data_IF_434014464428
#
_entry.id   IF_434014464428
#
_cell.length_a   1.000
_cell.length_b   1.000
_cell.length_c   1.000
_cell.angle_alpha   90.00
_cell.angle_beta   90.00
_cell.angle_gamma   90.00
#
_symmetry.space_group_name_H-M   'P 1'
#
loop_
_entity.id
_entity.type
_entity.pdbx_description
1 polymer ?
#
# COMPACT_ATOMS: atom_id res chain seq x y z
N UNK A 1 0.20 5.86 35.36
CA UNK A 1 -0.88 5.62 34.11
C UNK A 1 0.56 5.25 33.22
N UNK A 2 2.04 4.93 32.96
CA UNK A 2 2.88 4.75 32.13
C UNK A 2 2.67 2.89 32.54
N UNK A 3 2.79 2.59 33.62
CA UNK A 3 2.70 1.05 33.65
C UNK A 3 1.33 0.04 33.41
N UNK A 4 0.50 1.08 33.33
CA UNK A 4 -0.96 0.36 33.24
C UNK A 4 -1.04 0.80 31.16
N UNK A 5 -0.60 1.22 30.50
CA UNK A 5 -0.61 0.95 28.89
C UNK A 5 0.33 -0.01 28.56
N UNK A 6 1.56 -0.05 29.36
CA UNK A 6 2.97 -1.41 29.53
C UNK A 6 2.42 -2.93 29.50
N UNK A 7 1.33 -3.09 30.77
CA UNK A 7 0.74 -4.16 31.06
C UNK A 7 -0.26 -4.23 30.09
N UNK A 8 -1.07 -3.57 29.54
CA UNK A 8 -2.44 -3.79 28.74
C UNK A 8 -1.66 -4.47 27.09
N UNK A 9 -0.28 -4.11 27.02
CA UNK A 9 0.16 -4.64 25.38
C UNK A 9 1.15 -5.95 25.74
N UNK A 10 0.81 -6.85 26.65
CA UNK A 10 1.42 -7.73 27.24
C UNK A 10 0.69 -8.99 26.92
N UNK A 11 -0.72 -9.14 26.75
CA UNK A 11 -1.24 -9.82 26.28
C UNK A 11 -0.88 -10.52 25.16
N UNK A 12 0.35 -11.30 25.30
CA UNK A 12 0.32 -12.50 24.16
C UNK A 12 -0.83 -12.92 23.58
N UNK A 13 -1.86 -12.46 22.51
CA UNK A 13 -2.84 -13.12 21.65
C UNK A 13 -1.61 -14.16 20.97
N UNK A 14 -1.90 -14.98 20.92
CA UNK A 14 -1.68 -16.32 20.17
C UNK A 14 -2.45 -16.06 18.67
N UNK A 15 -1.94 -15.88 17.68
CA UNK A 15 -2.10 -15.35 16.44
C UNK A 15 -2.09 -16.39 15.43
N UNK A 16 -2.22 -17.06 14.80
CA UNK A 16 -1.70 -17.97 13.86
C UNK A 16 -1.99 -17.16 12.35
N UNK A 17 -0.98 -17.01 11.92
CA UNK A 17 -0.44 -16.22 10.70
C UNK A 17 -1.56 -16.94 9.57
N UNK A 18 -1.75 -18.06 9.58
CA UNK A 18 -2.02 -18.06 8.01
C UNK A 18 -3.91 -17.48 8.76
N UNK A 19 -3.96 -17.50 10.17
CA UNK A 19 -5.87 -17.33 9.53
C UNK A 19 -6.42 -16.06 10.04
N UNK A 20 -5.26 -14.94 9.75
CA UNK A 20 -4.99 -13.42 9.95
C UNK A 20 -4.67 -13.14 8.39
N UNK A 21 -3.96 -13.56 7.52
CA UNK A 21 -3.51 -12.83 6.57
C UNK A 21 -4.41 -12.79 5.62
N UNK A 22 -4.56 -11.26 5.05
CA UNK A 22 -5.86 -10.93 4.00
C UNK A 22 -6.71 -11.04 4.57
N UNK A 23 -7.46 -10.73 6.06
CA UNK A 23 -8.13 -11.01 6.50
C UNK A 23 -9.09 -9.53 6.12
N UNK A 24 -8.26 -8.35 6.27
CA UNK A 24 -8.83 -7.06 5.96
C UNK A 24 -8.65 -6.85 4.39
N UNK A 25 -8.62 -7.71 3.42
CA UNK A 25 -8.52 -7.40 1.78
C UNK A 25 -9.45 -8.35 0.86
N UNK A 26 -10.10 -7.40 0.26
CA UNK A 26 -11.56 -7.92 -0.63
C UNK A 26 -10.91 -9.02 -1.90
N UNK A 27 -9.77 -10.07 -1.04
CA UNK A 27 -8.99 -10.81 -1.95
C UNK A 27 -10.10 -11.93 -3.25
N UNK A 28 -9.29 -12.38 -3.85
CA UNK A 28 -10.06 -13.92 -4.69
C UNK A 28 -10.71 -14.35 -3.60
N UNK A 29 -10.59 -15.18 -2.90
CA UNK A 29 -11.51 -16.12 -1.78
C UNK A 29 -12.62 -15.30 -1.41
N UNK A 30 -12.46 -14.10 -0.77
CA UNK A 30 -13.81 -13.01 -0.61
C UNK A 30 -14.69 -12.79 -1.86
N UNK A 31 -14.12 -12.78 -2.86
CA UNK A 31 -14.92 -12.21 -4.35
C UNK A 31 -15.35 -13.63 -4.01
N UNK A 32 -14.82 -14.85 -4.49
CA UNK A 32 -15.54 -15.75 -4.72
C UNK A 32 -16.71 -16.41 -3.97
N UNK A 33 -16.58 -15.90 -2.36
CA UNK A 33 -17.06 -16.27 -1.76
C UNK A 33 -19.01 -15.69 -1.55
N UNK A 34 -18.42 -14.16 -2.66
CA UNK A 34 -19.93 -13.36 -2.08
C UNK A 34 -20.36 -12.83 -3.71
N UNK A 35 -19.70 -12.90 -4.43
CA UNK A 35 -19.84 -12.70 -5.82
C UNK A 35 -20.97 -13.67 -6.65
N UNK A 36 -21.66 -13.60 -7.59
CA UNK A 36 -22.98 -14.63 -8.09
C UNK A 36 -21.37 -14.96 -9.43
N UNK A 37 -21.49 -16.32 -9.76
CA UNK A 37 -20.65 -16.86 -10.31
C UNK A 37 -20.19 -16.15 -11.73
N UNK A 38 -21.14 -15.91 -12.43
CA UNK A 38 -21.35 -14.89 -13.55
C UNK A 38 -20.72 -13.72 -13.35
N UNK A 39 -21.01 -13.13 -12.43
CA UNK A 39 -20.05 -11.89 -12.15
C UNK A 39 -18.44 -11.97 -11.97
N UNK A 40 -17.94 -12.92 -11.28
CA UNK A 40 -17.13 -13.79 -10.32
C UNK A 40 -16.20 -13.83 -11.93
N UNK A 41 -16.39 -14.76 -12.83
CA UNK A 41 -16.12 -14.92 -13.80
C UNK A 41 -15.66 -13.71 -14.69
N UNK A 42 -16.14 -12.86 -15.20
CA UNK A 42 -16.31 -11.72 -15.81
C UNK A 42 -15.13 -10.97 -15.26
N UNK A 43 -15.61 -10.88 -14.01
CA UNK A 43 -14.21 -10.04 -13.53
C UNK A 43 -12.88 -10.23 -13.82
N UNK A 44 -12.65 -11.54 -13.37
CA UNK A 44 -11.59 -12.28 -13.60
C UNK A 44 -11.43 -12.22 -14.93
N UNK A 45 -12.17 -12.26 -16.29
CA UNK A 45 -11.69 -11.96 -17.31
C UNK A 45 -11.18 -10.64 -17.95
N UNK A 46 -11.74 -9.43 -17.31
CA UNK A 46 -11.31 -8.32 -17.28
C UNK A 46 -9.90 -7.93 -16.68
N UNK A 47 -9.36 -8.88 -15.63
CA UNK A 47 -8.48 -8.72 -14.39
C UNK A 47 -7.30 -9.10 -15.40
N UNK A 48 -7.69 -10.26 -16.57
CA UNK A 48 -6.65 -10.93 -17.09
C UNK A 48 -6.22 -10.32 -18.56
N UNK A 49 -7.73 -9.80 -19.01
CA UNK A 49 -7.52 -9.50 -20.40
C UNK A 49 -6.94 -7.88 -20.71
N UNK A 50 -7.21 -6.87 -19.63
CA UNK A 50 -7.10 -5.77 -19.88
C UNK A 50 -8.33 -4.99 -19.49
N UNK A 51 -9.49 -5.80 -19.77
CA UNK A 51 -10.69 -5.01 -20.57
C UNK A 51 -11.17 -3.94 -19.70
N UNK A 52 -12.12 -2.93 -20.26
CA UNK A 52 -13.04 -2.19 -19.42
C UNK A 52 -14.45 -2.75 -18.59
N UNK A 53 -14.29 -2.78 -17.17
CA UNK A 53 -15.19 -3.51 -16.48
C UNK A 53 -16.75 -2.49 -16.73
N UNK A 54 -17.84 -3.02 -17.04
CA UNK A 54 -18.80 -2.49 -17.55
C UNK A 54 -19.95 -2.47 -16.20
N UNK A 55 -20.63 -1.25 -16.18
CA UNK A 55 -21.27 -1.06 -14.89
C UNK A 55 -22.27 -2.18 -14.57
N UNK A 56 -22.61 -2.87 -14.85
CA UNK A 56 -23.60 -3.93 -14.39
C UNK A 56 -23.30 -4.47 -14.05
N UNK A 57 -21.72 -5.50 -14.41
CA UNK A 57 -20.67 -6.09 -13.18
C UNK A 57 -20.41 -5.40 -11.97
N UNK A 58 -19.98 -4.56 -12.27
CA UNK A 58 -19.44 -3.12 -11.24
C UNK A 58 -20.31 -2.57 -10.35
N UNK A 59 -21.72 -2.56 -10.55
CA UNK A 59 -23.14 -2.40 -9.51
C UNK A 59 -22.97 -3.31 -8.50
N UNK A 60 -23.14 -5.01 -9.05
CA UNK A 60 -22.80 -6.30 -8.32
C UNK A 60 -21.84 -5.86 -7.43
N UNK A 61 -20.05 -5.35 -7.81
CA UNK A 61 -19.26 -5.83 -6.98
C UNK A 61 -19.01 -4.74 -5.88
N UNK A 62 -19.56 -3.52 -6.70
CA UNK A 62 -19.63 -2.62 -5.87
C UNK A 62 -20.46 -3.12 -4.61
N UNK A 63 -21.37 -3.34 -4.85
CA UNK A 63 -22.13 -3.70 -3.45
C UNK A 63 -21.92 -4.63 -2.59
N UNK A 64 -21.21 -5.73 -3.20
CA UNK A 64 -20.75 -6.74 -2.43
C UNK A 64 -19.86 -6.06 -1.39
N UNK A 65 -18.60 -5.25 -2.11
CA UNK A 65 -17.72 -5.01 -1.52
C UNK A 65 -17.93 -3.97 -0.50
N UNK A 66 -18.69 -2.92 -0.74
CA UNK A 66 -19.73 -2.40 0.85
C UNK A 66 -20.23 -3.13 1.49
N UNK A 67 -20.90 -4.46 1.12
CA UNK A 67 -21.66 -5.25 2.18
C UNK A 67 -20.13 -5.48 3.23
N UNK A 68 -19.08 -6.07 2.37
CA UNK A 68 -18.00 -7.42 3.22
C UNK A 68 -17.15 -5.69 3.90
N UNK A 69 -17.14 -4.85 3.51
CA UNK A 69 -16.70 -3.58 4.02
C UNK A 69 -17.42 -2.76 5.42
N UNK A 70 -18.26 -3.05 5.10
CA UNK A 70 -19.51 -2.65 6.63
C UNK A 70 -19.41 -4.04 7.69
N UNK A 71 -19.14 -5.05 7.39
CA UNK A 71 -18.94 -6.34 8.58
C UNK A 71 -17.85 -6.01 8.96
N UNK A 72 -16.85 -5.74 8.24
CA UNK A 72 -15.72 -4.85 8.88
C UNK A 72 -15.17 -4.05 9.76
N UNK A 73 -16.57 -2.90 9.75
CA UNK A 73 -17.17 -1.87 10.72
C UNK A 73 -16.50 -0.77 10.20
N UNK A 74 -16.28 -0.67 8.29
CA UNK A 74 -16.31 0.26 7.30
C UNK A 74 -17.49 1.64 7.56
N UNK A 75 -17.01 2.71 7.59
CA UNK A 75 -18.33 3.81 7.60
C UNK A 75 -18.51 4.83 6.76
N UNK A 76 -16.82 4.22 5.80
CA UNK A 76 -16.67 5.49 4.77
C UNK A 76 -15.83 4.51 3.98
N UNK A 77 -15.73 5.08 2.87
CA UNK A 77 -14.84 4.73 1.74
C UNK A 77 -13.83 5.86 1.28
N UNK A 78 -12.57 5.19 0.62
CA UNK A 78 -12.10 6.28 0.04
C UNK A 78 -11.34 5.94 -1.18
N UNK A 79 -11.44 6.20 -2.33
CA UNK A 79 -10.54 6.11 -3.84
C UNK A 79 -8.81 6.45 -3.16
N UNK A 80 -8.10 5.37 -2.86
CA UNK A 80 -6.89 5.21 -2.44
C UNK A 80 -5.70 5.51 -3.82
N UNK A 81 -5.17 6.01 -3.89
CA UNK A 81 -3.69 6.50 -5.10
C UNK A 81 -2.53 6.97 -4.49
N UNK A 82 -1.42 6.75 -5.51
CA UNK A 82 -0.51 7.70 -5.27
C UNK A 82 -0.39 9.09 -6.19
N UNK A 83 -0.09 9.87 -5.38
CA UNK A 83 -0.39 11.19 -6.14
C UNK A 83 1.21 11.37 -6.48
N UNK A 84 1.48 12.62 -7.23
CA UNK A 84 2.79 13.06 -7.77
C UNK A 84 3.61 13.48 -6.95
N UNK A 85 3.28 13.74 -5.79
CA UNK A 85 4.10 14.26 -4.67
C UNK A 85 3.54 13.97 -3.54
N UNK A 86 4.70 13.50 -2.62
CA UNK A 86 4.35 12.44 -1.31
C UNK A 86 3.75 10.96 -1.56
N UNK A 87 2.86 10.69 -0.51
CA UNK A 87 2.88 9.49 -0.17
C UNK A 87 1.43 9.42 -0.76
N UNK A 88 0.75 7.91 -0.31
CA UNK A 88 -0.89 8.00 -0.30
C UNK A 88 -1.87 9.41 -0.68
N UNK A 89 -3.03 9.20 -1.52
CA UNK A 89 -3.83 10.60 -0.89
C UNK A 89 -5.22 9.75 -1.15
N UNK A 90 -5.52 9.92 -0.05
CA UNK A 90 -7.03 9.50 0.13
C UNK A 90 -8.38 11.25 0.48
N UNK A 91 -9.50 10.98 0.02
CA UNK A 91 -10.74 11.73 0.40
C UNK A 91 -12.12 10.39 0.91
N UNK A 92 -12.04 10.68 2.11
CA UNK A 92 -13.21 9.82 2.60
C UNK A 92 -14.50 10.22 2.51
N UNK A 93 -14.97 9.32 1.70
CA UNK A 93 -16.57 10.11 1.79
C UNK A 93 -17.35 8.55 2.72
N UNK A 94 -18.27 8.68 3.18
CA UNK A 94 -19.30 8.06 3.57
C UNK A 94 -19.94 7.36 2.92
N UNK A 95 -20.81 6.17 3.19
CA UNK A 95 -21.62 5.07 2.45
C UNK A 95 -22.87 6.23 2.68
N UNK A 96 -23.31 6.95 3.63
CA UNK A 96 -24.38 7.35 3.89
C UNK A 96 -24.70 8.37 2.64
N UNK A 97 -26.23 7.71 2.15
CA UNK A 97 -26.56 8.54 0.39
C UNK A 97 -27.72 9.52 1.52
N UNK A 98 -29.07 9.49 2.02
CA UNK A 98 -29.94 10.34 2.35
C UNK A 98 -30.57 9.94 3.59
N UNK A 99 -31.26 10.95 4.25
CA UNK A 99 -32.41 10.34 5.47
C UNK A 99 -33.76 9.91 5.35
N UNK A 100 -33.88 8.62 5.31
CA UNK A 100 -35.41 8.23 5.28
C UNK A 100 -36.79 8.55 6.30
N UNK A 101 -37.50 8.72 5.84
CA UNK A 101 -38.93 9.52 6.98
C UNK A 101 -38.84 9.13 8.17
N UNK A 102 -38.38 7.31 8.04
CA UNK A 102 -38.30 7.07 9.37
C UNK A 102 -36.94 7.56 10.38
N UNK A 103 -36.10 8.19 9.92
CA UNK A 103 -35.13 9.23 10.49
C UNK A 103 -34.25 8.00 10.63
N UNK A 104 -34.12 6.85 9.55
CA UNK A 104 -33.25 5.97 9.62
C UNK A 104 -31.93 6.89 8.20
N UNK A 105 -30.58 5.93 7.79
CA UNK A 105 -30.35 6.53 6.53
C UNK A 105 -30.10 5.16 5.60
N UNK A 106 -29.94 5.25 4.44
CA UNK A 106 -29.45 4.17 3.31
C UNK A 106 -28.18 4.52 3.32
N UNK A 107 -27.06 3.12 2.97
CA UNK A 107 -25.99 3.25 3.06
C UNK A 107 -26.05 2.64 1.14
N UNK A 108 -24.67 3.28 0.71
CA UNK A 108 -24.89 2.88 -1.12
C UNK A 108 -23.65 2.79 -0.86
N UNK A 109 -23.22 2.15 -1.90
CA UNK A 109 -21.92 2.06 -2.80
C UNK A 109 -22.02 1.71 -4.01
N UNK A 110 -22.15 2.69 -5.80
CA UNK A 110 -22.48 2.13 -6.46
C UNK A 110 -21.59 1.50 -7.66
N UNK A 111 -21.56 0.96 -8.82
CA UNK A 111 -20.76 0.82 -10.04
C UNK A 111 -20.07 2.16 -10.50
N UNK A 112 -20.60 3.09 -10.76
CA UNK A 112 -20.24 4.18 -11.05
C UNK A 112 -19.12 4.47 -10.19
N UNK A 113 -19.19 4.97 -8.66
CA UNK A 113 -18.38 5.32 -8.04
C UNK A 113 -17.21 4.67 -7.45
N UNK A 114 -17.22 3.20 -8.10
CA UNK A 114 -16.32 1.75 -8.11
C UNK A 114 -15.55 2.47 -9.20
N UNK A 115 -16.01 2.48 -10.37
CA UNK A 115 -15.39 2.08 -11.51
C UNK A 115 -14.54 3.92 -12.39
N UNK A 116 -15.38 4.64 -11.51
CA UNK A 116 -15.18 6.20 -12.17
C UNK A 116 -15.37 7.17 -11.42
N UNK A 117 -14.54 7.23 -10.11
CA UNK A 117 -14.92 8.25 -9.55
C UNK A 117 -14.24 9.89 -9.89
N UNK A 118 -15.45 11.12 -10.04
CA UNK A 118 -14.82 12.31 -10.89
C UNK A 118 -14.53 12.96 -9.12
N UNK A 119 -13.54 12.96 -8.39
CA UNK A 119 -13.11 13.60 -7.49
C UNK A 119 -13.05 15.25 -8.20
N UNK A 120 -12.98 16.29 -6.97
CA UNK A 120 -12.44 17.31 -7.29
C UNK A 120 -10.76 17.31 -7.02
N UNK A 121 -10.40 17.82 -8.13
CA UNK A 121 -9.43 17.32 -7.98
C UNK A 121 -8.30 18.44 -7.63
N UNK A 122 -9.06 19.74 -6.88
CA UNK A 122 -8.52 20.73 -6.20
C UNK A 122 -7.98 20.22 -4.73
N UNK A 123 -8.95 19.44 -4.31
CA UNK A 123 -8.19 18.57 -3.20
C UNK A 123 -7.84 17.69 -3.19
N UNK A 124 -6.97 17.28 -4.38
CA UNK A 124 -5.83 16.22 -4.17
C UNK A 124 -4.18 16.89 -4.80
N UNK A 125 -3.08 16.37 -4.06
CA UNK A 125 -1.67 17.01 -4.41
C UNK A 125 -1.68 17.06 -6.10
N UNK A 126 -1.35 17.86 -6.61
CA UNK A 126 -1.47 17.73 -8.16
C UNK A 126 -0.04 17.80 -8.86
N UNK A 127 0.75 17.94 -7.72
CA UNK A 127 2.58 18.76 -8.49
C UNK A 127 2.83 19.97 -8.43
N UNK A 128 1.73 20.52 -8.13
CA UNK A 128 1.74 22.21 -7.16
C UNK A 128 1.85 23.83 -8.21
N UNK A 129 1.83 23.27 -9.81
CA UNK A 129 1.16 24.75 -10.93
C UNK A 129 0.61 24.39 -11.53
N UNK A 130 -0.64 23.24 -11.37
CA UNK A 130 -1.79 23.17 -12.39
C UNK A 130 -3.13 24.09 -11.51
N UNK A 131 -3.48 24.63 -12.65
CA UNK A 131 -4.91 25.36 -12.42
C UNK A 131 -5.79 23.84 -11.91
N UNK A 132 -6.95 24.19 -11.10
CA UNK A 132 -7.78 23.28 -10.82
C UNK A 132 -8.47 23.08 -11.94
N UNK A 133 -8.84 23.50 -12.94
CA UNK A 133 -9.66 22.99 -13.99
C UNK A 133 -8.78 21.67 -14.90
N UNK A 134 -7.00 22.14 -14.92
CA UNK A 134 -6.35 21.17 -15.39
C UNK A 134 -5.94 19.83 -14.49
N UNK A 135 -6.32 19.98 -13.41
CA UNK A 135 -6.38 18.70 -12.53
C UNK A 135 -7.71 17.74 -12.16
N UNK A 136 -8.83 18.15 -12.48
CA UNK A 136 -9.79 17.56 -12.79
C UNK A 136 -9.59 16.53 -13.94
N UNK A 137 -9.76 14.83 -13.22
CA UNK A 137 -9.96 13.85 -13.90
C UNK A 137 -10.98 12.55 -13.30
N UNK A 138 -10.51 11.40 -13.69
CA UNK A 138 -11.16 10.24 -13.21
C UNK A 138 -10.54 9.65 -12.59
N UNK A 139 -10.75 9.28 -11.43
CA UNK A 139 -10.26 7.78 -10.68
C UNK A 139 -11.10 6.70 -11.58
N UNK A 140 -10.00 5.87 -11.71
CA UNK A 140 -10.04 4.28 -12.04
C UNK A 140 -9.90 3.59 -11.51
N UNK A 141 -10.82 2.63 -10.70
CA UNK A 141 -10.28 1.08 -9.97
C UNK A 141 -9.18 0.68 -10.75
N UNK A 142 -8.30 -0.14 -10.21
CA UNK A 142 -7.70 -0.85 -10.79
C UNK A 142 -8.09 -2.32 -10.17
N UNK A 143 -8.55 -2.95 -10.69
CA UNK A 143 -9.15 -4.33 -10.21
C UNK A 143 -8.17 -5.59 -10.43
N UNK A 144 -7.43 -5.07 -10.44
CA UNK A 144 -5.81 -6.04 -10.62
C UNK A 144 -5.21 -5.77 -9.07
N UNK A 145 -5.59 -5.07 -8.60
CA UNK A 145 -4.97 -4.73 -7.05
C UNK A 145 -6.55 -4.45 -6.09
N UNK A 146 -6.36 -5.57 -5.12
CA UNK A 146 -7.56 -5.85 -4.77
C UNK A 146 -7.85 -5.12 -3.58
N UNK A 147 -9.02 -4.45 -3.47
CA UNK A 147 -9.58 -3.17 -2.24
C UNK A 147 -9.55 -4.07 -0.79
N UNK A 148 -9.15 -2.95 -0.18
CA UNK A 148 -8.48 -3.09 1.99
C UNK A 148 -9.29 -2.79 2.65
N UNK A 149 -9.59 -3.29 3.78
CA UNK A 149 -10.09 -2.28 5.12
C UNK A 149 -9.03 -1.72 5.27
N UNK A 150 -8.91 -0.63 5.96
CA UNK A 150 -7.70 0.01 6.60
C UNK A 150 -8.49 0.42 8.39
N UNK A 151 -7.81 0.19 9.30
CA UNK A 151 -7.94 0.38 10.49
C UNK A 151 -7.58 1.36 11.34
N UNK A 152 -8.03 2.28 11.64
CA UNK A 152 -7.43 3.26 12.42
C UNK A 152 -7.72 4.27 13.62
N UNK A 153 -7.61 5.26 14.31
CA UNK A 153 -8.30 6.04 15.43
C UNK A 153 -9.35 6.87 14.96
N UNK A 154 -9.91 7.32 13.32
CA UNK A 154 -11.18 7.53 13.22
C UNK A 154 -12.14 6.31 12.74
N UNK A 155 -11.85 4.95 12.54
CA UNK A 155 -12.47 3.80 12.58
C UNK A 155 -12.26 3.16 11.05
N UNK A 156 -12.92 2.67 10.69
CA UNK A 156 -12.54 1.41 10.08
C UNK A 156 -12.47 1.80 8.43
N UNK A 157 -12.25 2.08 7.53
CA UNK A 157 -12.49 2.55 5.84
C UNK A 157 -11.81 1.15 4.70
N UNK A 158 -13.16 1.30 3.90
CA UNK A 158 -12.61 1.02 2.70
C UNK A 158 -11.29 1.56 1.48
N UNK A 159 -10.49 1.10 1.76
CA UNK A 159 -9.32 2.08 0.17
C UNK A 159 -9.55 0.99 -0.90
N UNK A 160 -9.79 1.71 -1.69
CA UNK A 160 -9.79 1.32 -3.09
C UNK A 160 -8.98 1.41 -3.68
N UNK A 161 -7.54 0.85 -4.44
CA UNK A 161 -6.93 1.03 -4.85
C UNK A 161 -7.06 1.65 -6.48
N UNK A 162 -6.77 3.01 -6.85
CA UNK A 162 -6.80 3.61 -7.76
C UNK A 162 -6.10 4.18 -8.78
N UNK A 163 -6.24 4.35 -10.39
CA UNK A 163 -5.47 5.17 -10.94
C UNK A 163 -6.51 6.59 -10.82
N UNK A 164 -5.48 7.51 -11.31
CA UNK A 164 -5.81 8.78 -11.53
C UNK A 164 -5.42 9.59 -12.49
N UNK A 165 -5.98 9.41 -13.60
CA UNK A 165 -5.58 10.68 -14.95
C UNK A 165 -7.00 11.94 -15.09
N UNK A 166 -6.07 12.74 -15.83
CA UNK A 166 -7.09 13.89 -16.24
C UNK A 166 -8.13 13.06 -17.69
N UNK A 167 -9.17 14.53 -17.81
CA UNK A 167 -9.94 14.11 -18.70
C UNK A 167 -9.46 13.40 -20.00
N UNK A 168 -8.83 13.60 -20.14
CA UNK A 168 -7.99 14.00 -21.79
C UNK A 168 -6.57 12.38 -21.68
N UNK A 169 -7.05 12.14 -20.50
CA UNK A 169 -6.06 11.04 -19.72
C UNK A 169 -4.59 11.09 -19.79
N UNK A 170 -4.07 12.18 -19.50
CA UNK A 170 -2.53 12.58 -18.89
C UNK A 170 -2.86 11.93 -17.45
N UNK A 171 -1.57 11.60 -16.92
CA UNK A 171 -1.44 11.07 -15.68
C UNK A 171 -1.52 12.27 -14.64
N UNK A 172 -2.48 11.97 -13.99
CA UNK A 172 -2.43 12.86 -12.68
C UNK A 172 -1.70 12.09 -11.22
N UNK A 173 -1.25 10.88 -11.35
CA UNK A 173 -0.48 10.11 -10.11
C UNK A 173 0.20 9.53 -10.58
N UNK A 174 1.09 8.19 -9.85
CA UNK A 174 2.47 7.46 -10.04
C UNK A 174 2.03 6.25 -10.76
N UNK A 175 0.68 5.61 -10.27
CA UNK A 175 0.34 4.30 -10.61
C UNK A 175 -0.13 4.73 -12.41
N UNK A 176 -0.85 5.25 -12.81
CA UNK A 176 -1.04 5.25 -14.06
C UNK A 176 -0.35 4.65 -14.82
N UNK A 177 1.20 5.83 -14.92
CA UNK A 177 2.43 5.51 -15.74
C UNK A 177 2.61 4.17 -15.05
N UNK A 178 3.02 3.74 -14.36
CA UNK A 178 3.13 2.48 -14.32
C UNK A 178 2.36 0.97 -14.59
N UNK A 179 0.83 1.46 -15.03
CA UNK A 179 0.37 0.35 -15.38
C UNK A 179 0.54 0.36 -17.06
N UNK A 180 0.87 1.64 -17.64
CA UNK A 180 1.21 1.90 -18.94
C UNK A 180 2.45 0.84 -19.13
N UNK A 181 3.37 1.52 -17.82
CA UNK A 181 4.88 0.66 -18.36
C UNK A 181 4.56 -0.85 -18.67
N UNK A 182 3.96 -1.83 -17.66
CA UNK A 182 3.58 -2.75 -17.44
C UNK A 182 2.98 -3.45 -18.57
N UNK A 183 1.97 -2.83 -19.64
CA UNK A 183 1.10 -3.17 -20.68
C UNK A 183 2.44 -3.03 -22.10
N UNK A 184 3.33 -1.63 -21.98
CA UNK A 184 4.52 -1.93 -22.48
C UNK A 184 5.78 -2.72 -22.46
N UNK A 185 6.05 -3.39 -21.69
CA UNK A 185 6.45 -4.63 -21.08
C UNK A 185 6.52 -5.41 -21.69
N UNK A 186 4.93 -5.77 -21.60
CA UNK A 186 3.92 -6.94 -22.13
C UNK A 186 4.16 -7.05 -24.02
N UNK A 187 4.01 -5.94 -23.96
CA UNK A 187 3.85 -6.53 -25.86
C UNK A 187 5.78 -6.32 -25.90
N UNK A 188 6.12 -5.86 -25.56
CA UNK A 188 7.76 -6.01 -26.04
C UNK A 188 8.27 -7.20 -26.12
N UNK A 189 8.26 -7.54 -24.56
CA UNK A 189 8.51 -8.87 -24.55
C UNK A 189 8.18 -10.56 -25.08
N UNK A 190 6.67 -9.81 -25.37
CA UNK A 190 6.01 -10.84 -25.80
C UNK A 190 6.79 -11.26 -27.52
N UNK A 191 6.53 -9.98 -28.17
CA UNK A 191 7.57 -9.48 -29.26
C UNK A 191 8.85 -9.95 -29.50
N UNK A 192 9.74 -10.29 -28.48
CA UNK A 192 10.84 -10.72 -28.49
C UNK A 192 10.92 -12.58 -28.44
N UNK A 193 9.69 -12.56 -27.14
CA UNK A 193 10.17 -14.10 -26.99
C UNK A 193 9.54 -15.17 -27.98
N UNK A 194 8.58 -14.13 -29.47
CA UNK A 194 8.46 -14.91 -30.31
C UNK A 194 9.50 -15.01 -31.40
N UNK A 195 10.82 -14.05 -31.38
CA UNK A 195 11.81 -14.47 -32.71
C UNK A 195 12.57 -15.87 -31.43
N UNK A 196 12.19 -15.97 -30.02
CA UNK A 196 12.82 -17.44 -29.89
C UNK A 196 12.04 -18.55 -29.68
N UNK A 197 10.79 -18.55 -30.69
CA UNK A 197 10.19 -19.50 -30.82
C UNK A 197 9.17 -19.70 -30.11
N UNK A 198 8.71 -18.95 -29.04
CA UNK A 198 8.11 -18.73 -28.41
C UNK A 198 6.20 -19.10 -29.25
N UNK A 199 5.29 -19.95 -29.12
CA UNK A 199 4.26 -19.67 -29.45
C UNK A 199 2.77 -19.75 -28.58
N UNK A 200 3.26 -19.81 -27.68
CA UNK A 200 2.11 -20.29 -26.78
C UNK A 200 1.76 -19.27 -25.76
N UNK A 201 2.91 -18.59 -25.02
CA UNK A 201 2.64 -17.42 -24.03
C UNK A 201 1.83 -16.35 -24.76
N UNK A 202 0.48 -15.88 -23.79
CA UNK A 202 -0.43 -14.64 -24.38
C UNK A 202 0.01 -13.17 -23.64
N UNK A 203 0.64 -13.54 -22.34
CA UNK A 203 1.02 -12.39 -21.62
C UNK A 203 2.04 -12.44 -20.67
N UNK A 204 3.03 -11.70 -20.65
CA UNK A 204 4.07 -11.60 -20.15
C UNK A 204 3.94 -10.25 -18.67
N UNK A 205 4.23 -10.44 -17.93
CA UNK A 205 4.06 -9.78 -16.28
C UNK A 205 5.05 -9.36 -15.63
N UNK A 206 5.84 -8.22 -15.42
CA UNK A 206 6.41 -8.21 -14.50
C UNK A 206 6.34 -8.39 -13.10
N UNK A 207 7.78 -8.58 -11.75
CA UNK A 207 7.21 -8.58 -10.77
C UNK A 207 8.56 -8.09 -9.69
N UNK A 208 8.18 -6.88 -9.17
CA UNK A 208 9.14 -6.63 -8.34
C UNK A 208 9.24 -7.31 -6.56
N UNK A 209 10.18 -7.59 -5.68
CA UNK A 209 10.15 -7.48 -4.89
C UNK A 209 10.96 -6.15 -4.00
N UNK A 210 10.44 -5.30 -3.43
CA UNK A 210 11.16 -4.08 -3.04
C UNK A 210 11.29 -4.11 -1.30
N UNK A 211 12.68 -4.17 -1.12
CA UNK A 211 13.44 -4.38 0.67
C UNK A 211 12.94 -2.88 0.77
N UNK A 212 12.48 -2.14 2.03
CA UNK A 212 12.31 -1.34 2.80
C UNK A 212 13.35 -0.94 3.91
N UNK A 213 14.27 -0.44 3.45
CA UNK A 213 15.25 -0.38 5.12
C UNK A 213 14.87 1.54 5.26
N UNK A 214 14.90 1.30 6.61
CA UNK A 214 14.60 2.47 7.14
C UNK A 214 15.50 2.49 8.88
N UNK A 215 15.24 3.85 9.20
CA UNK A 215 15.58 3.87 10.75
C UNK A 215 14.49 4.46 11.79
N UNK A 216 15.35 3.76 12.73
CA UNK A 216 13.77 3.83 14.12
C UNK A 216 14.94 4.32 15.44
N UNK A 217 14.38 5.57 15.41
CA UNK A 217 14.91 6.55 16.90
C UNK A 217 14.14 6.86 17.57
N UNK A 218 14.45 7.07 18.90
CA UNK A 218 13.44 7.90 19.95
C UNK A 218 12.55 8.79 19.97
N UNK A 219 11.17 8.80 20.10
CA UNK A 219 10.62 10.18 19.80
C UNK A 219 10.47 11.08 20.57
N UNK A 220 11.17 10.91 21.55
CA UNK A 220 11.28 12.09 22.50
C UNK A 220 12.61 12.86 22.21
N UNK A 221 13.75 12.04 21.58
CA UNK A 221 14.90 12.39 20.77
C UNK A 221 14.77 13.50 19.91
N UNK A 222 13.58 12.37 18.77
CA UNK A 222 13.35 13.12 17.63
C UNK A 222 12.65 14.43 18.02
N UNK A 223 12.00 14.77 18.63
CA UNK A 223 10.83 16.26 18.93
C UNK A 223 11.86 17.07 19.60
N UNK A 224 13.20 16.75 19.71
CA UNK A 224 14.64 18.47 19.90
C UNK A 224 14.73 18.66 18.90
N UNK A 225 14.58 17.86 17.84
CA UNK A 225 15.76 17.86 16.64
C UNK A 225 15.05 18.79 15.46
N UNK A 226 14.53 19.57 15.29
CA UNK A 226 13.73 20.28 14.22
C UNK A 226 13.90 20.02 12.73
N UNK A 227 15.39 19.53 12.43
CA UNK A 227 16.35 19.47 11.26
C UNK A 227 15.75 17.88 10.89
N UNK A 228 15.39 16.96 11.66
CA UNK A 228 15.23 15.93 11.07
C UNK A 228 13.24 15.92 11.40
N UNK A 229 12.83 16.79 11.96
CA UNK A 229 11.11 17.69 11.71
C UNK A 229 11.06 17.69 10.39
N UNK A 230 11.85 18.96 10.09
CA UNK A 230 11.17 19.49 9.09
C UNK A 230 12.07 18.78 7.98
N UNK A 231 13.27 18.48 7.90
CA UNK A 231 14.04 17.95 6.64
C UNK A 231 14.05 16.20 6.37
N UNK A 232 13.95 15.38 7.35
CA UNK A 232 13.81 14.03 7.44
C UNK A 232 15.33 13.50 7.82
N UNK A 233 15.91 14.45 8.00
CA UNK A 233 17.58 14.08 7.86
C UNK A 233 18.23 15.34 8.63
N UNK A 234 19.51 14.91 9.51
CA UNK A 234 20.63 15.53 10.23
C UNK A 234 21.14 16.87 9.36
N UNK A 235 21.19 18.14 9.92
CA UNK A 235 22.00 19.31 8.77
C UNK A 235 22.99 19.79 9.50
N UNK A 236 23.28 19.41 11.02
CA UNK A 236 24.24 19.22 11.90
C UNK A 236 23.95 18.68 12.99
N UNK A 237 25.24 18.91 13.90
CA UNK A 237 25.66 18.19 15.28
C UNK A 237 26.51 16.98 15.05
N UNK A 238 26.85 16.37 16.49
CA UNK A 238 28.26 15.69 16.53
C UNK A 238 27.99 14.63 15.84
N UNK A 239 29.16 13.57 15.05
CA UNK A 239 29.27 12.46 14.80
C UNK A 239 28.46 11.26 15.87
N UNK A 240 28.25 9.93 15.98
CA UNK A 240 28.12 9.23 17.05
C UNK A 240 29.12 8.67 17.13
N UNK A 241 29.31 8.18 18.71
CA UNK A 241 30.33 7.18 18.47
C UNK A 241 30.79 6.28 18.41
N UNK A 242 29.52 5.44 17.91
CA UNK A 242 30.09 4.44 16.89
C UNK A 242 29.55 4.39 15.64
N UNK A 243 30.22 3.67 14.46
CA UNK A 243 29.87 3.99 13.23
C UNK A 243 29.55 2.37 12.78
N UNK A 244 29.86 1.95 11.97
CA UNK A 244 29.71 0.71 11.46
C UNK A 244 30.85 -0.33 11.25
N UNK A 245 32.07 -0.07 12.44
CA UNK A 245 32.91 -0.94 12.27
C UNK A 245 32.82 -2.16 13.01
N UNK A 246 33.38 -3.27 11.69
CA UNK A 246 32.74 -4.84 11.64
C UNK A 246 31.29 -5.15 11.19
N UNK A 247 30.67 -3.86 10.78
CA UNK A 247 28.90 -4.10 10.59
C UNK A 247 28.36 -5.22 11.59
N UNK A 248 28.75 -4.83 12.80
CA UNK A 248 28.38 -5.52 14.14
C UNK A 248 27.01 -5.40 14.54
N UNK A 249 26.10 -4.21 13.50
CA UNK A 249 25.06 -4.16 14.02
C UNK A 249 24.18 -4.99 12.82
N UNK A 250 24.60 -4.80 11.97
CA UNK A 250 24.06 -6.34 11.19
C UNK A 250 24.04 -7.16 11.46
N UNK A 251 24.98 -8.17 12.10
CA UNK A 251 25.31 -9.03 12.04
C UNK A 251 24.22 -8.91 14.08
N UNK A 252 24.45 -8.34 14.82
CA UNK A 252 23.75 -8.16 15.81
C UNK A 252 22.96 -8.72 16.17
N UNK A 253 22.16 -8.63 17.53
CA UNK A 253 20.49 -8.98 17.58
C UNK A 253 19.51 -7.96 17.90
N UNK A 254 18.37 -8.13 17.07
CA UNK A 254 17.31 -7.42 17.60
C UNK A 254 16.86 -7.10 19.08
N UNK A 255 17.20 -5.67 18.95
CA UNK A 255 16.53 -5.01 20.31
C UNK A 255 15.50 -5.43 20.72
N UNK A 256 14.43 -5.87 22.15
CA UNK A 256 13.57 -6.47 22.33
C UNK A 256 12.06 -5.52 22.10
N UNK A 257 12.46 -4.18 22.48
CA UNK A 257 11.80 -2.80 22.12
C UNK A 257 11.98 -2.46 20.73
N UNK A 258 12.74 -2.81 19.63
CA UNK A 258 12.44 -2.92 18.17
C UNK A 258 11.57 -4.28 17.26
N UNK A 259 12.36 -5.68 18.50
CA UNK A 259 11.34 -6.83 18.20
C UNK A 259 10.40 -6.79 17.82
N UNK A 260 9.66 -6.44 19.42
CA UNK A 260 8.31 -5.59 19.52
C UNK A 260 7.46 -4.55 18.36
N UNK A 261 7.75 -3.65 17.90
CA UNK A 261 7.70 -2.80 17.26
C UNK A 261 7.23 -3.85 15.74
N UNK A 262 8.82 -4.32 15.48
CA UNK A 262 8.50 -4.73 14.17
C UNK A 262 7.44 -6.29 13.78
N UNK A 263 7.02 -6.85 15.17
CA UNK A 263 6.02 -7.88 15.34
C UNK A 263 4.78 -7.19 15.05
N UNK A 264 4.47 -5.90 15.80
CA UNK A 264 3.24 -5.55 15.23
C UNK A 264 2.97 -4.53 14.38
N UNK A 265 4.05 -4.33 13.12
CA UNK A 265 4.43 -3.70 12.08
C UNK A 265 3.87 -5.03 11.05
N UNK A 266 4.36 -6.46 11.04
CA UNK A 266 3.88 -7.65 10.65
C UNK A 266 2.39 -8.39 10.97
N UNK A 267 1.92 -8.04 12.09
CA UNK A 267 1.02 -8.34 12.13
C UNK A 267 -0.11 -7.21 11.20
N UNK A 268 0.06 -6.20 11.52
CA UNK A 268 -0.95 -5.22 10.87
C UNK A 268 -0.64 -5.46 9.10
N UNK A 269 0.37 -5.22 8.45
CA UNK A 269 0.54 -5.77 7.17
C UNK A 269 -0.13 -7.18 6.40
N UNK A 270 0.22 -8.25 7.37
CA UNK A 270 -0.12 -9.45 7.03
C UNK A 270 -1.94 -9.32 7.11
N UNK A 271 -2.23 -8.58 8.01
CA UNK A 271 -3.70 -8.25 7.83
C UNK A 271 -4.25 -7.78 6.55
N UNK A 272 -3.25 -7.09 6.48
CA UNK A 272 -3.88 -6.53 4.59
C UNK A 272 -3.20 -6.81 3.79
N UNK A 273 -2.81 -8.21 4.09
CA UNK A 273 -2.11 -8.73 2.36
C UNK A 273 -0.90 -9.08 2.60
N UNK A 274 -0.14 -8.18 2.94
CA UNK A 274 1.23 -8.17 2.44
C UNK A 274 2.18 -9.15 3.39
N UNK A 275 3.05 -9.79 2.36
CA UNK A 275 3.27 -10.84 2.69
C UNK A 275 5.27 -10.60 3.14
N UNK A 276 5.11 -9.37 4.11
CA UNK A 276 6.19 -9.23 4.53
C UNK A 276 6.78 -10.17 5.44
N UNK A 277 8.58 -10.85 5.33
CA UNK A 277 9.06 -12.49 5.12
C UNK A 277 9.94 -11.79 6.44
N UNK A 278 11.03 -10.72 5.40
CA UNK A 278 12.63 -10.69 6.70
C UNK A 278 12.30 -9.29 7.00
N UNK A 279 12.83 -9.16 8.03
CA UNK A 279 13.55 -8.10 8.79
C UNK A 279 14.31 -8.60 10.17
N UNK A 280 15.36 -7.83 9.56
CA UNK A 280 17.03 -7.92 10.56
C UNK A 280 17.52 -6.09 10.89
N UNK A 281 18.52 -6.32 11.12
CA UNK A 281 19.40 -5.04 11.55
C UNK A 281 20.24 -4.82 9.69
N UNK A 282 19.90 -3.68 9.69
CA UNK A 282 21.22 -3.39 8.56
C UNK A 282 22.47 -2.13 8.98
N UNK A 283 23.42 -2.14 7.83
CA UNK A 283 24.59 -1.67 8.73
C UNK A 283 25.00 -0.34 9.27
N UNK A 284 24.02 0.09 9.35
CA UNK A 284 24.29 1.42 9.98
C UNK A 284 22.91 1.50 11.02
N UNK A 285 24.27 2.23 12.27
CA UNK A 285 22.92 2.21 13.99
C UNK A 285 22.22 2.81 13.52
N UNK A 286 21.10 1.74 14.39
CA UNK A 286 19.35 2.21 14.36
C UNK A 286 18.58 1.87 12.96
N UNK A 287 19.44 1.34 12.20
CA UNK A 287 19.37 0.95 10.52
C UNK A 287 18.07 -0.29 10.74
N UNK A 288 16.79 -0.57 9.77
CA UNK A 288 16.72 -1.93 9.60
C UNK A 288 16.13 -1.76 8.52
N UNK A 289 15.44 -3.41 8.18
CA UNK A 289 14.83 -3.78 6.61
C UNK A 289 13.77 -4.56 6.99
N UNK A 290 12.49 -4.16 6.14
CA UNK A 290 12.02 -5.28 5.98
C UNK A 290 11.46 -5.75 4.27
N UNK A 291 11.27 -7.10 3.88
CA UNK A 291 11.58 -7.39 2.63
C UNK A 291 10.06 -8.57 2.64
N UNK A 292 9.22 -7.61 1.73
CA UNK A 292 8.33 -8.86 1.59
C UNK A 292 8.61 -9.79 0.31
N UNK A 293 7.64 -11.22 0.37
CA UNK A 293 7.64 -11.69 -0.78
C UNK A 293 7.29 -10.75 -1.95
N UNK A 294 8.04 -10.92 -3.35
CA UNK A 294 7.94 -10.46 -4.33
C UNK A 294 6.23 -10.63 -4.99
N UNK A 295 5.95 -9.64 -5.87
CA UNK A 295 4.35 -9.72 -6.34
C UNK A 295 4.24 -8.74 -7.69
N UNK A 296 3.37 -8.95 -8.36
CA UNK A 296 3.07 -8.59 -9.60
C UNK A 296 3.35 -6.53 -9.04
N UNK A 297 4.18 -6.20 -10.29
CA UNK A 297 4.55 -4.83 -9.92
C UNK A 297 3.85 -3.47 -9.80
N UNK A 298 2.58 -3.41 -9.87
CA UNK A 298 1.56 -2.56 -9.41
C UNK A 298 0.61 -3.35 -7.82
N UNK A 299 1.03 -4.09 -7.72
CA UNK A 299 0.75 -4.73 -6.08
C UNK A 299 1.43 -4.63 -5.27
N UNK A 300 2.87 -5.33 -5.81
CA UNK A 300 4.26 -4.65 -5.22
C UNK A 300 4.43 -2.99 -4.50
N UNK A 301 4.36 -2.02 -5.53
CA UNK A 301 4.24 -0.69 -5.34
C UNK A 301 2.85 -0.81 -4.29
N UNK A 302 1.87 -0.53 -4.36
CA UNK A 302 1.02 -0.73 -3.35
C UNK A 302 1.34 -1.28 -2.18
N UNK A 303 1.80 -2.24 -2.20
CA UNK A 303 1.94 -3.30 -0.60
C UNK A 303 3.32 -2.36 -0.16
N UNK A 304 4.30 -1.54 -0.71
CA UNK A 304 5.66 -0.70 -0.35
C UNK A 304 4.89 0.37 0.18
N UNK A 305 3.60 1.66 -0.48
CA UNK A 305 3.03 2.16 0.37
C UNK A 305 2.20 2.25 1.54
N UNK A 306 1.91 0.85 1.64
CA UNK A 306 1.26 0.14 2.85
C UNK A 306 2.15 0.12 3.93
N UNK A 307 3.49 -0.31 3.83
CA UNK A 307 4.93 -0.41 4.66
C UNK A 307 4.85 0.39 5.15
N UNK A 308 5.17 1.61 4.43
CA UNK A 308 6.13 2.48 4.80
C UNK A 308 5.12 3.66 5.52
N UNK A 309 3.61 3.71 5.64
CA UNK A 309 2.43 3.96 5.95
C UNK A 309 2.26 3.35 7.79
N UNK A 310 2.16 1.86 7.33
CA UNK A 310 2.77 1.16 8.72
C UNK A 310 3.60 1.14 9.60
N UNK A 311 4.94 1.42 8.95
CA UNK A 311 6.14 1.49 9.81
C UNK A 311 6.13 2.73 10.36
N UNK A 312 5.24 4.34 9.68
CA UNK A 312 5.68 4.73 10.59
C UNK A 312 4.22 4.99 11.81
N UNK A 313 3.00 4.17 11.27
CA UNK A 313 2.37 4.48 12.28
C UNK A 313 2.38 3.26 13.69
N UNK A 314 3.19 2.54 13.68
CA UNK A 314 3.16 1.78 14.37
C UNK A 314 4.28 1.77 15.67
N UNK A 315 5.33 2.83 14.99
CA UNK A 315 6.80 3.52 15.38
C UNK A 315 6.26 4.42 16.16
N UNK A 316 5.26 5.06 15.92
CA UNK A 316 4.56 6.54 16.71
C UNK A 316 4.33 5.34 17.82
N UNK A 317 3.21 4.59 18.23
CA UNK A 317 2.25 3.64 19.04
C UNK A 317 3.83 2.88 19.88
N UNK A 318 4.79 2.88 19.74
CA UNK A 318 6.03 2.39 20.22
C UNK A 318 7.00 3.60 21.14
N UNK A 319 6.50 5.02 21.02
CA UNK A 319 6.96 5.85 21.33
C UNK A 319 8.18 5.87 20.80
N UNK A 320 8.39 5.67 19.64
CA UNK A 320 9.43 5.59 18.35
C UNK A 320 9.11 6.60 17.06
N UNK A 321 9.75 6.48 16.60
CA UNK A 321 10.16 7.71 14.98
C UNK A 321 10.37 6.70 13.68
N UNK A 322 9.89 6.19 12.85
CA UNK A 322 10.17 5.81 11.72
C UNK A 322 10.89 7.05 10.71
N UNK A 323 12.11 7.18 10.32
CA UNK A 323 12.68 7.92 9.29
C UNK A 323 12.92 7.19 8.09
N UNK A 324 11.88 7.52 6.87
CA UNK A 324 12.48 6.92 5.44
C UNK A 324 12.88 7.89 4.59
N UNK A 325 13.36 9.03 5.06
CA UNK A 325 14.87 9.62 4.28
C UNK A 325 15.67 8.49 4.09
N UNK A 326 16.08 9.11 2.63
CA UNK A 326 17.04 8.23 2.51
C UNK A 326 18.39 7.97 2.51
N UNK A 327 18.82 9.02 3.09
CA UNK A 327 20.19 9.80 4.20
C UNK A 327 19.59 10.54 4.99
N UNK A 328 19.05 10.24 6.37
CA UNK A 328 18.74 10.33 7.59
C UNK A 328 20.06 10.92 8.70
N UNK A 329 21.40 10.32 8.28
CA UNK A 329 22.56 10.81 8.94
C UNK A 329 23.69 10.60 8.25
N UNK A 330 24.40 11.97 8.15
CA UNK A 330 25.53 11.84 7.14
C UNK A 330 26.32 10.98 7.90
N UNK A 331 27.56 10.39 6.85
CA UNK A 331 28.68 9.55 7.26
C UNK A 331 28.49 8.07 7.63
N UNK A 332 27.15 7.76 7.36
CA UNK A 332 26.80 6.31 7.81
C UNK A 332 26.16 5.56 6.55
N UNK A 333 25.43 4.55 6.37
CA UNK A 333 24.86 4.17 5.06
C UNK A 333 23.38 4.67 5.26
N UNK A 334 22.70 4.80 3.88
CA UNK A 334 21.20 5.24 4.01
C UNK A 334 20.46 4.18 3.96
N UNK A 335 19.21 4.64 3.44
CA UNK A 335 18.00 3.65 3.71
C UNK A 335 17.79 4.04 1.85
N UNK A 336 17.85 2.42 1.23
CA UNK A 336 17.31 2.58 -0.40
C UNK A 336 15.67 1.76 0.30
N UNK A 337 15.78 1.54 -1.50
CA UNK A 337 14.67 0.07 -1.67
C UNK A 337 15.46 -0.66 -2.67
N UNK A 338 15.97 -2.22 -2.22
CA UNK A 338 16.30 -2.73 -3.45
C UNK A 338 15.22 -3.57 -3.88
N UNK A 339 15.50 -3.76 -5.48
CA UNK A 339 14.08 -3.49 -6.08
C UNK A 339 14.85 -4.93 -7.03
N UNK A 340 14.45 -6.19 -6.34
CA UNK A 340 14.84 -7.55 -6.88
C UNK A 340 13.40 -7.49 -8.33
N UNK A 341 13.49 -7.66 -9.41
CA UNK A 341 12.61 -7.33 -10.24
C UNK A 341 12.99 -8.84 -11.34
N UNK A 342 11.68 -9.36 -11.94
CA UNK A 342 11.54 -10.32 -12.84
C UNK A 342 10.46 -10.06 -13.66
N UNK A 343 10.62 -10.89 -15.14
CA UNK A 343 9.08 -10.82 -16.19
C UNK A 343 8.90 -12.35 -15.99
N UNK A 344 7.63 -12.84 -16.16
CA UNK A 344 7.41 -13.80 -16.24
C UNK A 344 6.54 -14.04 -17.10
N UNK A 345 5.72 -15.02 -18.07
CA UNK A 345 4.85 -15.01 -19.22
C UNK A 345 3.78 -15.74 -18.12
N UNK A 346 2.57 -16.23 -18.77
CA UNK A 346 1.64 -16.50 -18.64
C UNK A 346 1.24 -17.90 -18.49
N UNK A 347 2.16 -18.87 -19.21
CA UNK A 347 2.42 -20.47 -19.11
C UNK A 347 3.46 -20.14 -18.21
N UNK A 348 4.44 -19.42 -17.52
CA UNK A 348 5.58 -20.02 -16.43
C UNK A 348 7.10 -19.78 -16.78
N UNK A 349 6.87 -19.15 -17.93
CA UNK A 349 8.96 -19.15 -18.39
C UNK A 349 9.18 -18.01 -17.62
N UNK A 350 10.18 -17.97 -17.21
CA UNK A 350 10.71 -17.06 -16.21
C UNK A 350 12.18 -16.47 -17.42
#
# INVERSE_FOLDING_TARGET
>A
MRERISNKMMEKENFNVVDIFGENVFNDSVMQARLPKKVYKKLHEVMEEGKELDLETADVVAHEMKEWAIEKGATHYTHWFQPLTGVTAEKHDSFITAPMENGKVLMSFSGKELIKGEPDASSFPSGGLRATFEARGYTAWDCTSPAFVRQDAAGATLCIPTAFCSYTGEALDQKTPLLRSMEAINEQALRLIRLFGNTTSKRVTPSVGPEQEYFIVDREKYLQRKDLIFTGRTLFGAMPPKGQEMDDHYFGSIRERIASYMRDVNIELWKLGVSSKTQHNEVAPAQHELAPIYAVANIAVDHNQLIMETLKKVAYRHGLQCLLHEKPFAGVNGSGKHDNWSITTDDGIN
#
